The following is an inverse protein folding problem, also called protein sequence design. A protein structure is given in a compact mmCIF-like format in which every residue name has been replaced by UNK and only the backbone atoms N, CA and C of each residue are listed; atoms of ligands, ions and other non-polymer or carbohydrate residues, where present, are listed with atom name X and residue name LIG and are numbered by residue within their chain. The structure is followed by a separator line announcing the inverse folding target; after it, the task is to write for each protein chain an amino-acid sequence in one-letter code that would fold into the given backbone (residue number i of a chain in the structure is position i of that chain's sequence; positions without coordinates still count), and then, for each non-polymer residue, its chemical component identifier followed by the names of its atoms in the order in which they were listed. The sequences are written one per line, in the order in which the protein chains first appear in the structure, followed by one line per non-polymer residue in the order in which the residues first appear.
data_IF_529677702942
#
_entry.id   IF_529677702942
#
_cell.length_a   1.000
_cell.length_b   1.000
_cell.length_c   1.000
_cell.angle_alpha   90.00
_cell.angle_beta   90.00
_cell.angle_gamma   90.00
#
_symmetry.space_group_name_H-M   'P 1'
#
loop_
_entity.id
_entity.type
_entity.pdbx_description
1 polymer ?
#
# COMPACT_ATOMS: atom_id res chain seq x y z
N UNK A 1 -8.80 -1.09 -15.09
CA UNK A 1 -7.49 -0.46 -14.37
C UNK A 1 -7.91 -0.39 -12.64
N UNK A 2 -6.96 -1.61 -12.32
CA UNK A 2 -6.84 -1.77 -10.95
C UNK A 2 -6.62 -0.48 -10.34
N UNK A 3 -7.31 0.31 -8.90
CA UNK A 3 -7.35 1.40 -8.90
C UNK A 3 -6.56 1.17 -7.12
N UNK A 4 -5.94 0.43 -6.90
CA UNK A 4 -5.60 -0.35 -5.20
C UNK A 4 -3.52 -0.40 -5.76
N UNK A 5 -3.31 0.39 -4.45
CA UNK A 5 -1.91 0.29 -4.32
C UNK A 5 -1.51 0.31 -3.16
N UNK A 6 -0.31 -1.01 -3.04
CA UNK A 6 -0.09 -1.29 -1.62
C UNK A 6 1.51 -0.41 -1.15
N UNK A 7 1.06 -0.11 -0.35
CA UNK A 7 2.18 0.77 0.66
C UNK A 7 2.93 -0.21 1.89
N UNK A 8 4.11 -0.39 1.77
CA UNK A 8 4.97 -1.24 2.53
C UNK A 8 6.32 -0.41 3.47
N UNK A 9 6.19 -0.35 4.53
CA UNK A 9 7.28 0.77 5.09
C UNK A 9 7.15 0.14 6.58
N UNK A 10 7.98 -0.23 7.05
CA UNK A 10 7.52 -0.40 8.53
C UNK A 10 7.03 0.97 9.64
N UNK A 11 7.25 2.13 9.61
CA UNK A 11 7.10 3.45 10.39
C UNK A 11 6.03 3.73 9.92
N UNK A 12 4.50 3.34 10.80
CA UNK A 12 3.11 3.99 10.60
C UNK A 12 2.98 5.14 10.36
N UNK A 13 3.54 6.42 10.58
CA UNK A 13 3.63 7.79 10.50
C UNK A 13 4.02 7.46 9.34
N UNK A 14 4.65 7.34 8.52
CA UNK A 14 4.82 7.26 7.03
C UNK A 14 3.70 6.83 6.43
N UNK A 15 3.22 5.90 6.58
CA UNK A 15 1.61 4.34 5.82
C UNK A 15 1.02 5.47 5.87
N UNK A 16 0.16 6.27 6.94
CA UNK A 16 -0.25 7.15 7.43
C UNK A 16 -0.57 8.29 6.09
N UNK A 17 0.49 8.87 6.28
CA UNK A 17 1.19 9.80 5.58
C UNK A 17 0.83 10.01 4.18
N UNK A 18 1.17 8.80 3.64
CA UNK A 18 0.71 8.55 2.21
C UNK A 18 -0.51 8.36 1.94
N UNK A 19 -1.46 7.25 2.96
CA UNK A 19 -2.30 6.55 2.65
C UNK A 19 -3.23 7.90 2.71
N UNK A 20 -3.28 8.65 3.51
CA UNK A 20 -4.34 10.03 3.57
C UNK A 20 -3.98 11.02 2.19
N UNK A 21 -3.38 10.65 1.43
CA UNK A 21 -2.85 11.78 0.00
C UNK A 21 -3.20 11.07 -0.88
N UNK A 22 -3.28 9.52 -1.21
CA UNK A 22 -3.66 8.64 -2.33
C UNK A 22 -5.15 8.02 -2.49
N UNK A 23 -5.35 8.22 -0.82
CA UNK A 23 -6.96 8.28 -1.04
C UNK A 23 -7.63 9.55 -1.13
N UNK A 24 -7.24 10.86 -0.71
CA UNK A 24 -7.44 12.20 -1.49
C UNK A 24 -7.99 11.95 -3.28
N UNK A 25 -7.01 11.00 -4.15
CA UNK A 25 -6.98 11.15 -5.33
C UNK A 25 -7.61 9.87 -5.37
N UNK A 26 -8.48 9.38 -4.76
CA UNK A 26 -9.20 8.36 -5.11
C UNK A 26 -9.02 6.69 -5.32
N UNK A 27 -7.42 6.54 -4.89
CA UNK A 27 -7.54 5.27 -4.94
C UNK A 27 -7.83 4.30 -3.92
N UNK A 28 -7.84 3.20 -3.64
CA UNK A 28 -8.05 2.10 -2.48
C UNK A 28 -6.44 1.86 -2.44
N UNK A 29 -6.05 1.73 -0.51
CA UNK A 29 -4.87 1.49 -0.13
C UNK A 29 -4.55 0.16 0.50
N UNK A 30 -3.96 -0.67 0.41
CA UNK A 30 -3.69 -1.66 1.58
C UNK A 30 -2.23 -1.10 2.05
N UNK A 31 -1.95 -1.55 2.93
CA UNK A 31 -0.95 -1.40 3.90
C UNK A 31 0.00 -2.43 4.73
N UNK A 32 1.23 -2.54 4.31
CA UNK A 32 2.02 -3.51 4.76
C UNK A 32 3.23 -3.25 6.08
N UNK A 33 3.08 -3.70 7.15
CA UNK A 33 3.96 -3.13 8.04
C UNK A 33 5.51 -3.86 8.16
N UNK A 34 5.60 -4.82 7.12
CA UNK A 34 7.24 -5.69 7.00
C UNK A 34 6.69 -6.58 5.58
N UNK A 35 7.41 -7.22 5.32
CA UNK A 35 7.96 -8.30 3.87
C UNK A 35 6.91 -9.23 3.75
N UNK A 36 6.85 -9.93 5.16
CA UNK A 36 5.63 -10.94 4.93
C UNK A 36 4.37 -11.09 4.80
N UNK A 37 3.96 -9.76 5.28
CA UNK A 37 2.52 -9.41 4.77
C UNK A 37 2.66 -8.75 4.00
N UNK A 38 3.66 -7.69 2.74
CA UNK A 38 3.47 -7.60 1.90
C UNK A 38 3.04 -8.35 0.74
N UNK A 39 4.54 -9.65 1.10
CA UNK A 39 4.57 -10.28 -0.03
C UNK A 39 3.36 -11.57 -0.40
N UNK A 40 2.19 -11.51 1.02
CA UNK A 40 1.45 -12.39 0.96
C UNK A 40 -0.07 -11.33 0.45
N UNK A 41 0.12 -10.38 0.52
CA UNK A 41 -0.81 -9.37 -0.39
C UNK A 41 -0.69 -9.25 -2.13
N UNK A 42 0.58 -8.82 -2.38
CA UNK A 42 1.42 -9.07 -3.60
C UNK A 42 0.60 -10.21 -4.31
N UNK A 43 0.55 -11.12 -3.49
CA UNK A 43 0.50 -12.65 -4.48
C UNK A 43 -0.95 -12.44 -4.55
N UNK A 44 -2.15 -12.53 -3.56
CA UNK A 44 -3.47 -12.43 -3.39
C UNK A 44 -3.75 -11.19 -4.59
N UNK A 45 -3.32 -10.11 -4.51
CA UNK A 45 -4.18 -8.94 -4.93
C UNK A 45 -3.54 -8.49 -6.60
N UNK A 46 -3.75 -7.98 -7.06
CA UNK A 46 -3.66 -7.20 -8.15
C UNK A 46 -3.30 -6.02 -8.23
N UNK A 47 -2.17 -5.64 -7.22
CA UNK A 47 -1.98 -3.52 -7.48
C UNK A 47 -1.81 -3.35 -8.37
N UNK A 48 -1.93 -2.23 -9.00
CA UNK A 48 -1.47 -1.01 -9.85
C UNK A 48 0.05 -0.49 -9.10
N UNK A 49 0.14 -0.66 -8.20
CA UNK A 49 1.68 -0.50 -7.53
C UNK A 49 1.78 -0.24 -6.43
N UNK A 50 2.57 -0.61 -6.09
CA UNK A 50 3.45 -0.81 -5.00
C UNK A 50 4.52 -0.03 -4.35
N UNK A 51 4.60 0.45 -3.19
CA UNK A 51 5.33 1.74 -2.76
C UNK A 51 6.11 0.73 -1.80
N UNK A 52 7.44 0.70 -1.99
CA UNK A 52 8.41 0.21 -1.16
C UNK A 52 9.31 1.12 -0.30
N UNK A 53 9.26 1.04 1.36
CA UNK A 53 10.96 1.96 1.62
C UNK A 53 11.59 0.53 2.06
#
# INVERSE_FOLDING_TARGET
MSNEILIVDDEDRIRRLLKMYLERESFEIHEASNGQEAYELAMENNYACILLD
#
